data_IF_244517338736
#
_entry.id   IF_244517338736
#
_cell.length_a   1.000
_cell.length_b   1.000
_cell.length_c   1.000
_cell.angle_alpha   90.00
_cell.angle_beta   90.00
_cell.angle_gamma   90.00
#
_symmetry.space_group_name_H-M   'P 1'
#
loop_
_entity.id
_entity.type
_entity.pdbx_description
1 polymer ?
#
# COMPACT_ATOMS: atom_id res chain seq x y z
N UNK A 1 -12.71 -17.89 -39.27
CA UNK A 1 -11.33 -18.52 -38.76
C UNK A 1 -11.12 -17.95 -37.61
N UNK A 2 -11.19 -16.65 -37.22
CA UNK A 2 -10.91 -15.64 -36.13
C UNK A 2 -11.44 -16.88 -34.33
N UNK A 3 -12.91 -16.84 -34.86
CA UNK A 3 -13.65 -17.52 -33.30
C UNK A 3 -13.13 -19.06 -33.09
N UNK A 4 -12.70 -19.76 -34.11
CA UNK A 4 -11.86 -21.30 -33.58
C UNK A 4 -10.19 -20.99 -32.85
N UNK A 5 -9.71 -19.71 -33.36
CA UNK A 5 -8.34 -19.60 -33.07
C UNK A 5 -8.35 -18.60 -31.19
N UNK A 6 -9.52 -18.12 -31.10
CA UNK A 6 -10.05 -17.28 -30.17
C UNK A 6 -10.05 -18.64 -28.69
N UNK A 7 -11.14 -19.83 -28.91
CA UNK A 7 -11.89 -20.47 -28.32
C UNK A 7 -10.24 -21.49 -27.93
N UNK A 8 -9.14 -21.86 -29.16
CA UNK A 8 -8.13 -22.43 -29.08
C UNK A 8 -7.09 -21.90 -28.13
N UNK A 9 -7.71 -20.51 -28.15
CA UNK A 9 -6.05 -19.69 -27.10
C UNK A 9 -6.94 -19.27 -25.86
N UNK A 10 -8.18 -19.60 -25.91
CA UNK A 10 -8.51 -19.83 -24.48
C UNK A 10 -8.58 -21.08 -23.61
N UNK A 11 -8.70 -22.08 -24.35
CA UNK A 11 -8.44 -23.74 -23.98
C UNK A 11 -7.35 -23.45 -23.34
N UNK A 12 -6.16 -23.38 -24.23
CA UNK A 12 -4.49 -22.66 -23.42
C UNK A 12 -4.50 -22.45 -22.31
N UNK A 13 -5.35 -21.22 -21.95
CA UNK A 13 -5.31 -20.14 -21.03
C UNK A 13 -4.28 -19.15 -21.89
N UNK A 14 -4.18 -19.00 -22.69
CA UNK A 14 -3.46 -17.81 -23.70
C UNK A 14 -4.63 -16.77 -24.36
N UNK A 15 -5.09 -16.30 -23.06
CA UNK A 15 -5.94 -14.96 -23.81
C UNK A 15 -5.11 -13.63 -23.87
N UNK A 16 -5.66 -12.69 -24.75
CA UNK A 16 -5.32 -11.44 -24.72
C UNK A 16 -5.20 -10.91 -23.39
N UNK A 17 -4.25 -10.15 -22.59
CA UNK A 17 -4.15 -10.03 -21.32
C UNK A 17 -4.59 -7.97 -21.38
N UNK A 18 -5.31 -7.80 -21.43
CA UNK A 18 -5.77 -6.02 -21.25
C UNK A 18 -5.50 -6.02 -19.61
N UNK A 19 -4.23 -4.63 -19.58
CA UNK A 19 -3.51 -4.10 -18.73
C UNK A 19 -4.66 -3.35 -17.70
N UNK A 20 -5.28 -4.04 -16.89
CA UNK A 20 -6.38 -3.03 -16.11
C UNK A 20 -6.06 -3.14 -14.40
N UNK A 21 -5.35 -3.80 -13.79
CA UNK A 21 -4.23 -3.88 -12.41
C UNK A 21 -4.03 -4.87 -11.86
N UNK A 22 -3.65 -5.43 -11.09
CA UNK A 22 -3.19 -5.77 -10.38
C UNK A 22 -3.93 -7.26 -10.02
N UNK A 23 -4.93 -6.50 -9.52
CA UNK A 23 -6.01 -7.66 -9.01
C UNK A 23 -6.21 -8.49 -10.61
N UNK A 24 -6.44 -7.77 -11.07
CA UNK A 24 -6.93 -8.55 -12.87
C UNK A 24 -5.75 -9.44 -13.42
N UNK A 25 -4.31 -8.75 -13.35
CA UNK A 25 -2.51 -9.71 -13.32
C UNK A 25 -2.96 -10.97 -12.79
N UNK A 26 -3.46 -10.68 -11.79
CA UNK A 26 -3.33 -11.79 -10.68
C UNK A 26 -4.57 -12.99 -11.02
N UNK A 27 -5.72 -12.40 -10.92
CA UNK A 27 -6.67 -13.44 -11.84
C UNK A 27 -6.13 -14.22 -12.74
N UNK A 28 -6.17 -13.30 -13.65
CA UNK A 28 -5.43 -14.06 -14.81
C UNK A 28 -4.16 -15.10 -14.78
N UNK A 29 -3.17 -14.86 -13.89
CA UNK A 29 -2.32 -15.37 -13.86
C UNK A 29 -2.71 -17.06 -12.73
N UNK A 30 -3.36 -16.50 -12.03
CA UNK A 30 -3.98 -18.33 -11.43
C UNK A 30 -4.51 -18.73 -12.43
N UNK A 31 -5.46 -18.33 -13.23
CA UNK A 31 -6.34 -19.39 -13.88
C UNK A 31 -5.52 -19.64 -15.15
N UNK A 32 -4.20 -19.00 -15.37
CA UNK A 32 -3.20 -19.78 -16.46
C UNK A 32 -2.55 -21.13 -16.12
N UNK A 33 -2.20 -20.69 -15.03
CA UNK A 33 -1.29 -21.63 -14.10
C UNK A 33 -2.70 -22.88 -13.97
N UNK A 34 -4.03 -22.75 -13.21
CA UNK A 34 -4.95 -23.91 -13.15
C UNK A 34 -5.37 -24.81 -14.06
N UNK A 35 -5.09 -23.92 -15.32
CA UNK A 35 -5.31 -24.72 -16.51
C UNK A 35 -4.82 -25.09 -17.02
N UNK A 36 -3.21 -24.43 -17.36
CA UNK A 36 -2.37 -25.33 -17.81
C UNK A 36 -2.00 -26.65 -17.01
N UNK A 37 -1.79 -26.85 -15.44
CA UNK A 37 -1.81 -27.82 -14.68
C UNK A 37 -2.73 -28.97 -15.03
N UNK A 38 -3.98 -28.80 -15.10
CA UNK A 38 -5.30 -29.32 -15.42
C UNK A 38 -5.38 -29.90 -16.03
N UNK A 39 -4.47 -29.28 -17.17
CA UNK A 39 -5.29 -30.25 -18.96
C UNK A 39 -3.29 -30.77 -19.38
N UNK A 40 -3.89 -32.23 -19.53
CA UNK A 40 -2.65 -33.11 -19.69
C UNK A 40 -2.00 -32.67 -21.12
N UNK A 41 -2.68 -32.20 -22.19
CA UNK A 41 -2.31 -31.94 -23.51
C UNK A 41 -1.38 -30.40 -23.67
N UNK A 42 -2.19 -29.65 -22.74
CA UNK A 42 -1.24 -28.57 -22.72
C UNK A 42 -0.67 -28.79 -21.97
N UNK A 43 -0.09 -29.29 -20.77
CA UNK A 43 1.07 -29.85 -20.24
C UNK A 43 2.54 -30.28 -20.90
N UNK A 44 1.63 -31.36 -21.95
CA UNK A 44 2.84 -31.84 -22.62
C UNK A 44 3.46 -31.17 -24.06
N UNK A 45 2.26 -30.18 -24.00
CA UNK A 45 2.71 -28.63 -25.37
C UNK A 45 3.81 -28.07 -24.69
N UNK A 46 3.61 -27.45 -23.14
CA UNK A 46 4.32 -26.77 -22.41
C UNK A 46 6.29 -27.70 -22.70
N UNK A 47 5.93 -28.94 -22.30
CA UNK A 47 7.19 -29.57 -22.33
C UNK A 47 8.08 -29.30 -23.79
N UNK A 48 7.68 -29.38 -24.83
CA UNK A 48 7.83 -29.08 -26.13
C UNK A 48 9.39 -27.95 -26.05
N UNK A 49 8.96 -26.98 -24.83
CA UNK A 49 9.64 -26.02 -24.56
C UNK A 49 10.37 -25.70 -23.63
N UNK A 50 10.73 -27.23 -22.76
CA UNK A 50 11.87 -27.48 -21.77
C UNK A 50 10.91 -26.96 -20.42
N UNK A 51 9.24 -26.45 -20.54
CA UNK A 51 8.65 -26.28 -19.03
C UNK A 51 8.00 -27.43 -18.57
N UNK A 52 8.62 -27.78 -17.48
CA UNK A 52 7.93 -28.78 -16.81
C UNK A 52 6.88 -28.88 -16.11
N UNK A 53 6.44 -29.91 -15.44
CA UNK A 53 5.40 -29.46 -14.40
C UNK A 53 5.88 -28.63 -13.12
N UNK A 54 6.76 -28.92 -13.13
CA UNK A 54 7.84 -28.54 -11.51
C UNK A 54 7.90 -27.04 -11.89
N UNK A 55 8.17 -26.63 -13.21
CA UNK A 55 8.79 -25.18 -13.33
C UNK A 55 7.14 -24.41 -13.48
N UNK A 56 6.13 -25.07 -13.90
CA UNK A 56 4.72 -24.57 -13.84
C UNK A 56 4.03 -24.33 -11.99
N UNK A 57 4.29 -25.47 -11.56
CA UNK A 57 4.04 -25.26 -9.56
C UNK A 57 4.85 -24.53 -9.46
N UNK A 58 6.26 -23.92 -9.53
CA UNK A 58 7.29 -23.09 -8.82
C UNK A 58 6.62 -21.62 -9.53
N UNK A 59 6.21 -21.55 -10.50
CA UNK A 59 5.73 -20.36 -10.96
C UNK A 59 4.37 -19.98 -10.63
N UNK A 60 3.24 -20.79 -9.96
CA UNK A 60 2.01 -21.06 -9.36
C UNK A 60 2.33 -20.55 -8.01
N UNK A 61 3.48 -20.83 -7.75
CA UNK A 61 3.79 -20.34 -5.87
C UNK A 61 4.05 -19.26 -6.00
N UNK A 62 5.40 -18.82 -6.97
CA UNK A 62 5.78 -17.44 -7.20
C UNK A 62 4.31 -16.35 -6.81
N UNK A 63 3.37 -16.80 -7.67
CA UNK A 63 2.09 -15.62 -7.79
C UNK A 63 1.25 -15.49 -7.20
N UNK A 64 1.55 -16.78 -5.97
CA UNK A 64 0.67 -17.08 -4.99
C UNK A 64 1.20 -16.64 -3.02
N UNK A 65 2.89 -16.08 -3.87
CA UNK A 65 3.78 -15.23 -2.83
C UNK A 65 3.67 -14.49 -2.76
N UNK A 66 3.65 -13.97 -3.96
CA UNK A 66 3.43 -12.10 -4.62
C UNK A 66 1.99 -11.31 -3.91
N UNK A 67 0.62 -12.59 -4.01
CA UNK A 67 -0.65 -12.13 -3.24
C UNK A 67 -0.67 -11.77 -1.93
N UNK A 68 0.10 -12.79 -1.44
CA UNK A 68 0.25 -12.45 0.01
C UNK A 68 1.21 -11.86 0.76
N UNK A 69 2.45 -11.22 -0.41
CA UNK A 69 3.17 -9.81 -0.13
C UNK A 69 2.47 -8.73 -0.33
N UNK A 70 1.01 -8.73 -1.68
CA UNK A 70 1.03 -7.55 -1.62
C UNK A 70 -0.38 -7.15 -0.97
N UNK A 71 -0.71 -8.45 0.19
CA UNK A 71 -2.12 -8.24 1.06
C UNK A 71 -0.87 -7.97 2.23
N UNK A 72 0.00 -7.74 2.66
CA UNK A 72 0.81 -8.13 3.70
C UNK A 72 1.05 -6.38 3.40
N UNK A 73 1.31 -5.50 2.57
CA UNK A 73 1.93 -4.58 2.19
C UNK A 73 0.84 -3.01 2.24
N UNK A 74 -0.38 -3.98 2.06
CA UNK A 74 -1.25 -3.08 2.46
C UNK A 74 -1.91 -3.11 3.48
N UNK A 75 -1.91 -4.08 4.49
CA UNK A 75 -2.19 -3.89 5.46
C UNK A 75 -1.02 -3.16 6.50
N UNK A 76 0.29 -3.27 6.37
CA UNK A 76 1.10 -1.95 6.76
C UNK A 76 0.94 -0.82 6.29
N UNK A 77 0.66 -0.52 5.12
CA UNK A 77 0.60 0.85 4.66
C UNK A 77 -0.85 1.46 5.26
N UNK A 78 -1.88 0.50 5.70
CA UNK A 78 -3.07 1.22 6.63
C UNK A 78 -2.39 1.14 7.85
N UNK A 79 -1.87 0.25 8.65
CA UNK A 79 -1.48 0.42 9.95
C UNK A 79 -0.44 1.64 9.86
N UNK A 80 0.32 2.30 9.15
CA UNK A 80 1.03 3.27 9.46
C UNK A 80 0.45 4.78 8.89
N UNK A 81 -0.81 4.50 8.13
CA UNK A 81 -1.80 5.47 8.15
C UNK A 81 -2.30 5.67 9.94
N UNK A 82 -2.72 4.76 10.21
CA UNK A 82 -3.65 5.05 11.30
C UNK A 82 -2.70 5.33 12.05
N UNK A 83 -1.29 5.01 12.31
CA UNK A 83 -0.32 5.77 13.38
C UNK A 83 -0.11 7.11 13.00
N UNK A 84 -0.42 7.15 11.96
CA UNK A 84 0.35 8.78 11.28
C UNK A 84 -0.76 9.86 11.72
N UNK A 85 -2.06 9.28 11.82
CA UNK A 85 -3.65 10.23 12.28
C UNK A 85 -3.51 10.03 13.29
N UNK A 86 -3.35 9.27 14.19
CA UNK A 86 -2.92 9.33 15.65
C UNK A 86 -2.38 10.10 16.43
N UNK A 87 -1.01 10.42 15.65
CA UNK A 87 0.24 10.92 16.10
C UNK A 87 -0.17 12.64 16.07
N UNK A 88 -0.47 12.88 14.73
CA UNK A 88 -0.95 14.13 14.52
C UNK A 88 -2.03 14.75 14.74
N UNK A 89 -3.30 13.80 15.37
CA UNK A 89 -4.70 14.01 16.58
C UNK A 89 -3.74 14.69 17.75
N UNK A 90 -2.98 13.85 18.67
CA UNK A 90 -2.15 14.04 20.03
C UNK A 90 -0.87 15.50 19.62
N UNK A 91 -0.79 15.28 18.62
CA UNK A 91 0.60 17.30 18.35
C UNK A 91 -1.05 17.56 18.39
N UNK A 92 -1.70 17.85 17.46
CA UNK A 92 -2.78 19.47 17.42
C UNK A 92 -3.54 19.49 18.59
N UNK A 93 -4.02 18.34 19.39
CA UNK A 93 -4.56 18.75 20.88
C UNK A 93 -3.44 19.28 21.77
N UNK A 94 -2.21 18.77 21.52
CA UNK A 94 -0.90 19.41 22.50
C UNK A 94 -0.84 20.71 22.12
N UNK A 95 -0.79 20.98 20.36
CA UNK A 95 -0.34 22.60 20.16
C UNK A 95 -1.78 23.36 21.13
N UNK A 96 -2.96 22.76 20.65
CA UNK A 96 -4.04 23.90 21.25
C UNK A 96 -3.90 24.10 22.71
N UNK A 97 -3.51 23.11 23.60
CA UNK A 97 -3.65 22.99 24.85
C UNK A 97 -2.56 24.40 25.35
N UNK A 98 -1.18 24.17 24.48
CA UNK A 98 0.14 25.09 25.13
C UNK A 98 -0.36 26.26 24.42
N UNK A 99 -1.43 26.37 23.68
CA UNK A 99 -1.47 27.89 22.92
C UNK A 99 -2.56 28.76 23.99
N UNK A 100 -3.36 27.70 24.71
CA UNK A 100 -4.31 28.44 25.74
C UNK A 100 -3.23 28.36 26.99
N UNK A 101 -2.84 27.49 27.32
CA UNK A 101 -1.45 28.00 28.26
C UNK A 101 -0.98 28.92 28.38
N UNK A 102 0.05 29.19 27.43
CA UNK A 102 0.30 30.66 26.87
C UNK A 102 -0.38 31.92 26.92
N UNK A 103 -1.43 31.87 26.72
CA UNK A 103 -2.28 32.92 26.72
C UNK A 103 -3.02 33.17 28.19
N UNK A 104 -2.81 32.42 29.32
CA UNK A 104 -3.02 32.58 30.51
C UNK A 104 -1.79 33.03 31.03
N UNK A 105 -0.68 32.55 31.13
CA UNK A 105 0.47 32.76 31.21
C UNK A 105 1.18 34.33 30.70
N UNK A 106 0.69 34.85 29.89
CA UNK A 106 0.52 36.49 29.12
C UNK A 106 -0.16 37.17 29.97
N UNK A 107 -1.37 36.71 29.87
CA UNK A 107 -2.62 37.52 30.62
C UNK A 107 -1.99 37.63 32.36
N UNK A 108 -1.47 36.67 32.83
CA UNK A 108 -0.78 36.59 34.13
C UNK A 108 -0.05 37.34 34.98
N UNK A 109 1.18 37.31 33.53
CA UNK A 109 2.57 38.11 34.11
C UNK A 109 2.48 39.52 33.05
N UNK A 110 1.16 40.23 32.73
CA UNK A 110 0.96 41.47 32.00
C UNK A 110 1.52 42.75 32.78
N UNK A 111 2.05 42.68 34.26
CA UNK A 111 2.25 43.46 34.57
C UNK A 111 3.88 43.13 35.01
N UNK A 112 3.85 42.25 34.44
CA UNK A 112 5.87 41.25 35.26
C UNK A 112 6.19 41.09 33.55
N UNK A 113 6.64 41.82 32.60
CA UNK A 113 7.45 41.36 31.41
C UNK A 113 8.52 41.03 31.40
N UNK A 114 9.79 40.75 32.69
CA UNK A 114 10.36 40.08 32.36
C UNK A 114 10.17 38.80 32.90
N UNK A 115 9.12 38.10 33.36
CA UNK A 115 8.75 36.84 33.72
C UNK A 115 8.24 36.42 32.59
N UNK A 116 7.52 36.80 31.38
CA UNK A 116 7.17 36.61 30.13
C UNK A 116 8.38 35.81 29.76
N UNK A 117 9.46 36.52 29.17
CA UNK A 117 10.66 35.88 28.62
C UNK A 117 11.24 34.66 29.10
N UNK A 118 11.17 34.77 30.38
CA UNK A 118 11.54 33.37 30.88
C UNK A 118 10.51 32.49 31.12
N UNK A 119 9.40 32.25 30.35
CA UNK A 119 8.38 31.61 30.17
C UNK A 119 8.76 30.93 28.61
N UNK A 120 9.22 31.41 27.74
CA UNK A 120 9.34 31.83 26.24
C UNK A 120 8.52 32.53 25.25
N UNK A 121 7.89 33.89 25.73
CA UNK A 121 7.12 35.01 25.12
C UNK A 121 7.85 35.91 24.96
N UNK A 122 8.26 36.19 23.53
CA UNK A 122 8.64 37.25 22.83
C UNK A 122 7.44 38.47 23.57
N UNK A 123 8.82 39.02 24.07
CA UNK A 123 7.92 40.50 24.16
C UNK A 123 8.91 41.46 23.15
N UNK A 124 8.15 42.28 22.62
CA UNK A 124 8.76 43.20 21.67
C UNK A 124 8.74 44.46 22.59
N UNK A 125 9.85 45.16 22.86
CA UNK A 125 10.40 45.84 23.67
C UNK A 125 10.45 47.36 22.48
N UNK A 126 9.63 47.99 22.59
CA UNK A 126 8.98 49.66 21.89
C UNK A 126 10.16 50.38 22.60
N UNK A 127 11.75 50.54 21.79
CA UNK A 127 12.87 51.50 22.12
C UNK A 127 11.87 52.97 21.52
N UNK A 128 12.14 53.63 23.27
CA UNK A 128 11.22 54.59 22.81
C UNK A 128 11.94 55.78 22.24
#
# INVERSE_FOLDING_TARGET
MAGKLSLVLEELGLLPFHKSGFGDWLNHSKYIYRKILGTPDALAGYANYNITQEKLEAGQQKVLDTEAAHANRQRLKADAENATAEKNKAFRKLEAWMKKYLKVVDIALEDAPQYKEKVGIVVPYLQR
#
